data_IF_454305361221
#
_entry.id   IF_454305361221
#
_cell.length_a   1.000
_cell.length_b   1.000
_cell.length_c   1.000
_cell.angle_alpha   90.00
_cell.angle_beta   90.00
_cell.angle_gamma   90.00
#
_symmetry.space_group_name_H-M   'P 1'
#
loop_
_entity.id
_entity.type
_entity.pdbx_description
1 polymer ?
#
# COMPACT_ATOMS: atom_id res chain seq x y z
N UNK A 1 17.17 -13.66 31.76
CA UNK A 1 16.66 -13.96 31.02
C UNK A 1 15.73 -12.62 29.76
N UNK A 2 15.25 -11.30 30.51
CA UNK A 2 14.30 -10.70 29.69
C UNK A 2 15.32 -9.70 28.22
N UNK A 3 16.51 -9.16 28.51
CA UNK A 3 17.21 -8.74 27.78
C UNK A 3 17.64 -9.64 26.05
N UNK A 4 17.61 -10.54 26.30
CA UNK A 4 17.70 -11.21 24.83
C UNK A 4 16.23 -11.30 23.92
N UNK A 5 15.12 -11.40 24.63
CA UNK A 5 13.50 -11.61 24.76
C UNK A 5 13.04 -9.71 24.30
N UNK A 6 13.97 -9.04 24.94
CA UNK A 6 13.82 -7.37 24.44
C UNK A 6 14.68 -7.05 22.96
N UNK A 7 15.63 -7.66 22.61
CA UNK A 7 16.28 -7.24 21.77
C UNK A 7 15.39 -8.32 20.98
N UNK A 8 15.39 -9.10 20.97
CA UNK A 8 14.58 -10.03 19.49
C UNK A 8 13.01 -9.50 19.34
N UNK A 9 12.26 -8.52 20.27
CA UNK A 9 10.95 -8.13 20.01
C UNK A 9 11.44 -6.59 18.88
N UNK A 10 12.68 -6.03 19.49
CA UNK A 10 12.68 -5.00 18.96
C UNK A 10 13.47 -5.20 17.36
N UNK A 11 14.21 -5.99 17.11
CA UNK A 11 14.30 -6.88 15.78
C UNK A 11 13.25 -7.07 14.48
N UNK A 12 11.94 -7.81 15.63
CA UNK A 12 10.82 -7.84 15.10
C UNK A 12 9.95 -6.97 14.61
N UNK A 13 10.66 -5.97 15.27
CA UNK A 13 9.51 -4.27 15.11
C UNK A 13 10.00 -3.82 13.90
N UNK A 14 11.71 -4.00 13.68
CA UNK A 14 11.98 -3.48 12.91
C UNK A 14 12.27 -4.15 11.12
N UNK A 15 11.80 -5.65 11.61
CA UNK A 15 11.31 -6.05 10.42
C UNK A 15 10.20 -5.99 9.88
N UNK A 16 8.86 -5.88 10.66
CA UNK A 16 7.51 -5.52 10.29
C UNK A 16 7.50 -3.79 9.41
N UNK A 17 8.78 -3.11 10.02
CA UNK A 17 8.75 -1.53 9.33
C UNK A 17 9.24 -1.78 8.28
N UNK A 18 9.86 -2.22 7.86
CA UNK A 18 10.36 -2.65 6.08
C UNK A 18 9.23 -2.91 5.30
N UNK A 19 8.09 -3.64 5.44
CA UNK A 19 7.35 -3.81 4.28
C UNK A 19 6.39 -2.53 4.16
N UNK A 20 6.39 -1.93 5.60
CA UNK A 20 5.83 -0.33 5.48
C UNK A 20 6.21 0.68 4.88
N UNK A 21 7.22 0.79 4.84
CA UNK A 21 8.42 1.89 4.35
C UNK A 21 8.29 2.87 5.90
N UNK A 22 8.21 2.57 7.19
CA UNK A 22 8.22 3.54 8.21
C UNK A 22 9.51 3.28 8.79
N UNK A 23 10.14 4.03 7.93
CA UNK A 23 12.09 4.64 7.94
C UNK A 23 12.41 4.87 9.55
N UNK A 24 11.85 5.74 9.73
CA UNK A 24 12.10 6.15 11.26
C UNK A 24 11.98 5.12 12.44
N UNK A 25 10.78 4.41 12.51
CA UNK A 25 10.54 3.01 12.95
C UNK A 25 11.75 2.13 13.17
N UNK A 26 12.02 1.77 11.64
CA UNK A 26 13.12 0.73 11.91
C UNK A 26 14.34 1.25 11.76
N UNK A 27 14.79 2.56 11.93
CA UNK A 27 16.21 3.16 12.58
C UNK A 27 15.95 3.01 13.67
N UNK A 28 14.96 3.68 14.60
CA UNK A 28 15.05 3.60 15.88
C UNK A 28 15.00 2.37 16.66
N UNK A 29 14.18 1.55 16.13
CA UNK A 29 14.41 -0.48 16.81
C UNK A 29 16.18 -1.06 16.69
N UNK A 30 16.68 -0.53 15.57
CA UNK A 30 17.89 -0.70 15.60
C UNK A 30 18.52 -0.22 16.34
N UNK A 31 18.70 0.86 16.58
CA UNK A 31 19.37 1.82 17.41
C UNK A 31 19.66 1.57 18.30
N UNK A 32 18.06 1.19 19.12
CA UNK A 32 17.62 0.46 20.54
C UNK A 32 18.44 -0.85 20.55
N UNK A 33 18.09 -1.89 19.97
CA UNK A 33 19.32 -2.74 19.90
C UNK A 33 20.84 -2.54 19.87
N UNK A 34 21.37 -1.97 18.97
CA UNK A 34 22.79 -2.05 19.44
C UNK A 34 22.94 -0.81 20.89
N UNK A 35 22.33 -0.29 21.24
CA UNK A 35 22.45 0.30 22.20
C UNK A 35 22.08 -0.37 23.43
N UNK A 36 21.57 -1.40 24.03
CA UNK A 36 21.70 -2.44 25.03
C UNK A 36 22.26 -3.87 24.73
N UNK A 37 22.91 -3.60 23.02
CA UNK A 37 23.74 -4.92 23.23
C UNK A 37 25.30 -4.59 23.60
N UNK A 38 25.77 -3.33 23.56
CA UNK A 38 26.68 -2.38 24.02
C UNK A 38 26.53 -2.02 25.86
N UNK A 39 25.74 -2.15 25.98
CA UNK A 39 25.07 -1.40 27.63
C UNK A 39 25.53 -3.04 28.14
N UNK A 40 24.89 -3.70 27.85
CA UNK A 40 24.76 -5.50 28.61
C UNK A 40 25.17 -6.48 28.23
N UNK A 41 25.95 -6.55 26.73
CA UNK A 41 27.37 -7.39 26.19
C UNK A 41 28.43 -7.20 26.42
N UNK A 42 29.00 -8.01 26.56
CA UNK A 42 31.06 -8.30 26.63
C UNK A 42 31.24 -7.19 25.05
N UNK A 43 31.23 -6.55 24.84
CA UNK A 43 31.85 -5.52 23.68
C UNK A 43 32.87 -6.23 22.73
N UNK A 44 34.37 -6.75 24.08
CA UNK A 44 35.35 -7.32 23.46
C UNK A 44 35.16 -8.51 22.75
N UNK A 45 34.20 -9.37 23.22
CA UNK A 45 33.63 -10.34 22.58
C UNK A 45 33.29 -10.59 21.46
N UNK A 46 33.96 -11.66 20.34
CA UNK A 46 33.89 -11.60 18.95
C UNK A 46 32.31 -11.64 18.40
N UNK A 47 31.98 -12.50 18.73
CA UNK A 47 29.94 -12.81 18.43
C UNK A 47 29.66 -11.50 18.44
N UNK A 48 29.39 -10.66 19.80
CA UNK A 48 28.92 -9.36 19.94
C UNK A 48 29.36 -8.08 19.10
N UNK A 49 30.78 -8.06 19.05
CA UNK A 49 31.51 -7.01 17.63
C UNK A 49 30.53 -7.59 16.56
N UNK A 50 30.52 -8.84 15.82
CA UNK A 50 29.71 -9.24 14.45
C UNK A 50 28.30 -9.19 14.41
N UNK A 51 27.96 -9.20 16.02
CA UNK A 51 26.44 -8.88 15.80
C UNK A 51 26.25 -7.41 15.37
N UNK A 52 26.77 -6.67 16.37
CA UNK A 52 26.95 -5.39 16.22
C UNK A 52 26.80 -4.38 15.06
N UNK A 53 28.19 -5.39 13.88
CA UNK A 53 28.47 -5.27 13.16
C UNK A 53 26.90 -4.93 11.79
N UNK A 54 26.63 -6.22 12.28
CA UNK A 54 24.94 -6.63 11.02
C UNK A 54 24.00 -5.90 11.15
N UNK A 55 23.89 -5.19 12.75
CA UNK A 55 22.93 -4.13 13.00
C UNK A 55 23.18 -2.89 12.11
N UNK A 56 24.73 -2.43 12.46
CA UNK A 56 25.15 -1.32 11.90
C UNK A 56 24.60 -1.40 9.93
N UNK A 57 24.70 -2.26 9.43
CA UNK A 57 25.12 -2.33 7.92
C UNK A 57 23.10 -2.66 7.87
N UNK A 58 22.51 -3.22 8.54
CA UNK A 58 21.12 -3.08 8.55
C UNK A 58 20.73 -1.57 8.61
N UNK A 59 21.07 -0.96 9.61
CA UNK A 59 20.67 0.40 9.66
C UNK A 59 21.20 1.62 8.79
N UNK A 60 22.30 1.27 8.19
CA UNK A 60 22.84 2.00 6.42
C UNK A 60 21.57 1.79 5.83
N UNK A 61 20.97 0.74 5.67
CA UNK A 61 20.13 0.33 4.24
C UNK A 61 19.12 1.57 4.44
N UNK A 62 18.45 1.87 3.37
CA UNK A 62 17.05 2.83 3.08
C UNK A 62 16.08 1.74 2.57
N UNK A 63 15.02 2.08 3.66
CA UNK A 63 13.86 1.11 2.98
C UNK A 63 12.88 2.19 2.69
N UNK A 64 12.96 3.27 2.03
CA UNK A 64 12.25 4.03 1.71
C UNK A 64 11.15 4.09 0.42
N UNK A 65 9.74 3.85 0.41
CA UNK A 65 9.81 3.71 -0.80
C UNK A 65 9.19 5.81 -1.54
N UNK A 66 9.87 5.54 -2.72
CA UNK A 66 8.95 6.48 -3.81
C UNK A 66 7.36 6.43 -4.13
N UNK A 67 6.64 6.93 -3.34
CA UNK A 67 6.06 6.81 -3.88
C UNK A 67 5.45 8.13 -4.77
N UNK A 68 4.95 8.40 -5.89
CA UNK A 68 4.91 9.55 -6.74
C UNK A 68 3.35 10.78 -6.11
N UNK A 69 3.72 11.53 -5.98
CA UNK A 69 2.83 12.51 -5.15
C UNK A 69 1.51 12.84 -5.87
N UNK A 70 1.70 12.09 -7.24
CA UNK A 70 0.47 12.36 -8.21
C UNK A 70 0.21 10.57 -8.67
N UNK A 71 -0.82 10.57 -8.53
CA UNK A 71 -0.97 9.33 -9.51
C UNK A 71 -1.47 9.80 -10.89
N UNK A 72 -0.97 9.13 -11.65
CA UNK A 72 -0.80 9.54 -13.15
C UNK A 72 -2.66 9.48 -13.56
N UNK A 73 -3.34 8.86 -12.67
CA UNK A 73 -4.72 8.56 -12.89
C UNK A 73 -5.35 9.98 -13.52
N UNK A 74 -5.29 10.98 -12.48
CA UNK A 74 -5.87 12.20 -11.95
C UNK A 74 -5.96 13.06 -13.60
N UNK A 75 -5.17 13.11 -14.50
CA UNK A 75 -4.92 14.14 -15.72
C UNK A 75 -5.30 13.14 -16.62
N UNK A 76 -5.49 11.41 -16.64
CA UNK A 76 -6.09 10.56 -17.36
C UNK A 76 -7.38 10.71 -17.06
N UNK A 77 -8.12 10.89 -15.62
CA UNK A 77 -9.63 11.06 -15.64
C UNK A 77 -10.10 12.37 -15.90
N UNK A 78 -9.68 13.69 -16.09
CA UNK A 78 -9.85 14.67 -16.44
C UNK A 78 -9.70 15.08 -17.75
N UNK A 79 -8.96 14.53 -18.01
CA UNK A 79 -8.91 14.55 -20.02
C UNK A 79 -10.14 13.45 -20.29
N UNK A 80 -10.45 12.81 -19.82
CA UNK A 80 -11.74 11.85 -19.93
C UNK A 80 -13.07 12.23 -19.68
N UNK A 81 -12.61 12.90 -18.54
CA UNK A 81 -13.99 14.08 -18.36
C UNK A 81 -14.55 15.12 -19.25
N UNK A 82 -13.31 15.81 -19.88
CA UNK A 82 -13.27 16.86 -20.71
C UNK A 82 -13.98 16.14 -22.17
N UNK A 83 -13.52 14.89 -22.20
CA UNK A 83 -13.88 14.75 -23.46
C UNK A 83 -15.03 14.18 -23.21
N UNK A 84 -15.71 13.53 -22.31
CA UNK A 84 -17.34 13.28 -22.05
C UNK A 84 -17.94 14.45 -21.99
N UNK A 85 -17.76 15.49 -21.76
CA UNK A 85 -18.59 16.79 -21.48
C UNK A 85 -18.51 17.81 -23.25
N UNK A 86 -17.02 17.85 -23.73
CA UNK A 86 -17.63 17.68 -25.26
C UNK A 86 -18.13 16.99 -26.02
N UNK A 87 -18.42 16.06 -26.33
CA UNK A 87 -18.80 14.84 -26.81
C UNK A 87 -20.49 14.87 -26.42
N UNK A 88 -20.91 15.44 -25.08
CA UNK A 88 -22.19 15.53 -24.59
C UNK A 88 -22.83 17.16 -25.38
N UNK A 89 -21.85 18.19 -25.58
CA UNK A 89 -22.23 19.59 -26.35
C UNK A 89 -22.22 19.24 -27.85
N UNK A 90 -21.20 18.70 -28.19
CA UNK A 90 -21.09 18.54 -29.67
C UNK A 90 -22.17 17.56 -30.34
N UNK A 91 -22.88 17.21 -29.62
CA UNK A 91 -24.05 15.95 -30.03
C UNK A 91 -25.39 16.87 -29.83
N UNK A 92 -25.81 17.21 -30.88
CA UNK A 92 -27.38 17.39 -31.10
C UNK A 92 -28.19 16.56 -30.23
N UNK A 93 -29.04 16.56 -29.62
CA UNK A 93 -30.39 15.89 -28.86
C UNK A 93 -30.43 15.20 -30.17
N UNK A 94 -30.19 13.91 -30.51
CA UNK A 94 -30.59 12.78 -31.37
C UNK A 94 -31.86 12.38 -30.83
N UNK A 95 -33.41 13.15 -30.55
CA UNK A 95 -34.11 12.42 -30.28
C UNK A 95 -34.50 11.23 -31.09
N UNK A 96 -33.90 10.18 -30.38
CA UNK A 96 -34.72 8.70 -30.84
C UNK A 96 -35.82 8.59 -30.53
N UNK A 97 -37.00 9.43 -31.32
CA UNK A 97 -38.54 9.25 -31.32
C UNK A 97 -38.57 7.63 -32.29
N UNK A 98 -38.67 7.07 -31.46
CA UNK A 98 -39.10 5.40 -32.01
C UNK A 98 -40.57 5.91 -31.68
N UNK A 99 -41.58 5.69 -32.79
CA UNK A 99 -42.56 4.92 -33.00
C UNK A 99 -43.37 3.97 -32.53
N UNK A 100 -43.96 4.33 -31.77
CA UNK A 100 -44.98 3.14 -31.48
C UNK A 100 -45.17 1.67 -31.15
N UNK A 101 -45.00 1.38 -29.62
CA UNK A 101 -45.43 0.09 -29.42
C UNK A 101 -46.97 -0.61 -30.14
N UNK A 102 -46.61 -1.52 -31.00
CA UNK A 102 -47.86 -2.66 -31.68
C UNK A 102 -47.01 -3.57 -32.20
N UNK A 103 -46.84 -4.58 -31.77
CA UNK A 103 -48.10 -6.23 -32.70
C UNK A 103 -47.63 -6.94 -31.22
N UNK A 104 -49.22 -7.66 -30.92
CA UNK A 104 -49.29 -9.00 -30.51
C UNK A 104 -49.12 -9.55 -29.86
N UNK A 105 -49.59 -10.21 -28.68
CA UNK A 105 -49.67 -11.54 -27.85
C UNK A 105 -49.46 -12.72 -28.40
N UNK A 106 -48.79 -14.09 -26.93
CA UNK A 106 -49.36 -13.81 -25.91
C UNK A 106 -48.63 -14.32 -24.97
N UNK A 107 -48.85 -14.21 -23.75
CA UNK A 107 -48.46 -15.15 -22.59
C UNK A 107 -49.63 -14.95 -21.46
N UNK A 108 -50.67 -16.09 -22.17
CA UNK A 108 -51.59 -16.42 -21.29
C UNK A 108 -50.93 -18.35 -20.28
N UNK A 109 -50.52 -17.75 -19.29
CA UNK A 109 -50.77 -19.09 -18.42
C UNK A 109 -52.44 -18.88 -17.45
N UNK A 110 -53.10 -19.49 -17.53
CA UNK A 110 -53.50 -20.73 -16.05
C UNK A 110 -53.44 -21.89 -16.10
N UNK A 111 -53.12 -22.84 -14.99
CA UNK A 111 -53.74 -23.48 -14.05
C UNK A 111 -55.26 -24.66 -14.46
N UNK A 112 -54.96 -25.59 -14.31
CA UNK A 112 -56.19 -26.53 -13.91
C UNK A 112 -55.54 -27.77 -15.32
N UNK A 113 -55.44 -28.99 -14.49
CA UNK A 113 -56.22 -29.92 -13.77
C UNK A 113 -55.55 -31.03 -13.13
#
# INVERSE_FOLDING_TARGET
VYLRENIRSRLLVAAQAVPRHQEETYRQALDNVSTWVRAYYDTDDAATKAFLEEVDKLSQQNITMDLPETLGSQAILEKLMQTRVRNLLAQPTVSTAAPATQTDAPAAAPQGE
#
